data_IF_301505096187
#
_entry.id   IF_301505096187
#
_cell.length_a   1.000
_cell.length_b   1.000
_cell.length_c   1.000
_cell.angle_alpha   90.00
_cell.angle_beta   90.00
_cell.angle_gamma   90.00
#
_symmetry.space_group_name_H-M   'P 1'
#
loop_
_entity.id
_entity.type
_entity.pdbx_description
1 polymer ?
#
# COMPACT_ATOMS: atom_id res chain seq x y z
N UNK A 1 12.16 25.92 -1.29
CA UNK A 1 12.67 24.73 -1.21
C UNK A 1 12.51 23.99 -0.48
N UNK A 2 11.07 23.57 1.08
CA UNK A 2 10.67 23.36 2.15
C UNK A 2 10.21 22.19 1.46
N UNK A 3 9.34 21.94 0.78
CA UNK A 3 8.42 20.60 0.11
C UNK A 3 8.51 19.90 -0.09
N UNK A 4 10.22 19.61 -0.77
CA UNK A 4 10.31 18.07 -1.35
C UNK A 4 10.30 16.79 -0.24
N UNK A 5 11.14 17.22 1.10
CA UNK A 5 11.55 16.79 2.10
C UNK A 5 10.94 15.52 2.78
N UNK A 6 9.43 16.06 2.74
CA UNK A 6 8.45 15.26 3.22
C UNK A 6 7.99 14.17 2.47
N UNK A 7 7.85 14.09 1.36
CA UNK A 7 8.23 12.82 0.29
C UNK A 7 8.47 11.38 0.86
N UNK A 8 10.43 11.59 0.92
CA UNK A 8 10.83 10.60 1.19
C UNK A 8 11.29 10.42 2.03
N UNK A 9 10.50 11.54 3.50
CA UNK A 9 10.33 10.28 5.08
C UNK A 9 8.79 9.43 4.86
N UNK A 10 7.80 10.15 4.03
CA UNK A 10 6.81 9.54 4.05
C UNK A 10 7.05 8.05 3.37
N UNK A 11 7.28 7.90 2.41
CA UNK A 11 7.78 6.47 1.66
C UNK A 11 8.84 5.86 2.22
N UNK A 12 9.63 6.41 3.15
CA UNK A 12 10.34 5.57 4.35
C UNK A 12 9.56 5.00 5.20
N UNK A 13 8.44 5.81 5.84
CA UNK A 13 7.25 5.51 6.78
C UNK A 13 6.36 4.37 6.00
N UNK A 14 5.86 4.44 5.27
CA UNK A 14 5.37 3.51 4.18
C UNK A 14 6.25 2.12 4.29
N UNK A 15 7.48 2.22 3.96
CA UNK A 15 8.17 0.79 3.53
C UNK A 15 8.22 -0.08 4.79
N UNK A 16 8.96 1.24 6.19
CA UNK A 16 9.13 0.37 7.14
C UNK A 16 7.90 0.18 8.10
N UNK A 17 6.57 0.96 7.99
CA UNK A 17 5.29 0.79 8.45
C UNK A 17 5.11 -0.63 8.06
N UNK A 18 4.79 -0.48 6.93
CA UNK A 18 4.41 -1.88 6.16
C UNK A 18 5.49 -3.22 6.47
N UNK A 19 6.28 -3.16 6.44
CA UNK A 19 7.55 -3.70 6.40
C UNK A 19 7.03 -4.83 8.22
N UNK A 20 6.65 -4.18 9.21
CA UNK A 20 6.49 -4.28 10.48
C UNK A 20 5.13 -4.69 10.25
N UNK A 21 4.16 -4.28 9.52
CA UNK A 21 2.83 -4.56 9.48
C UNK A 21 2.44 -6.25 9.20
N UNK A 22 3.36 -6.66 8.00
CA UNK A 22 3.48 -7.63 7.49
C UNK A 22 3.76 -8.63 8.67
N UNK A 23 4.78 -8.36 9.67
CA UNK A 23 5.22 -9.34 10.48
C UNK A 23 4.28 -9.43 11.64
N UNK A 24 3.80 -8.36 11.99
CA UNK A 24 2.52 -8.42 13.45
C UNK A 24 1.67 -8.56 13.09
N UNK A 25 0.91 -8.11 12.11
CA UNK A 25 -0.54 -7.63 11.38
C UNK A 25 -1.14 -8.77 10.37
N UNK A 26 -2.30 -8.86 10.24
CA UNK A 26 -3.10 -9.21 9.28
C UNK A 26 -2.82 -8.63 7.95
N UNK A 27 -3.22 -9.31 7.03
CA UNK A 27 -3.00 -8.63 5.87
C UNK A 27 -3.53 -7.24 5.51
N UNK A 28 -4.74 -6.72 6.80
CA UNK A 28 -5.55 -5.59 6.56
C UNK A 28 -4.13 -4.28 7.08
N UNK A 29 -3.81 -4.43 7.54
CA UNK A 29 -2.11 -3.53 8.38
C UNK A 29 -1.49 -2.92 7.80
N UNK A 30 -1.94 -3.37 6.21
CA UNK A 30 -0.75 -1.96 5.43
C UNK A 30 -1.79 -1.09 5.23
N UNK A 31 -3.05 -1.74 4.87
CA UNK A 31 -4.28 -0.10 4.36
C UNK A 31 -4.54 0.91 6.10
N UNK A 32 -3.95 0.82 7.31
CA UNK A 32 -3.87 1.21 8.00
C UNK A 32 -2.89 2.01 8.45
N UNK A 33 -1.17 1.56 7.36
CA UNK A 33 -0.10 1.84 7.38
C UNK A 33 0.08 3.15 6.30
N UNK A 34 -0.95 3.22 5.85
CA UNK A 34 -1.10 4.04 4.53
C UNK A 34 -2.41 4.99 5.34
N UNK A 35 -2.86 4.40 5.88
CA UNK A 35 -3.69 5.67 6.50
C UNK A 35 -3.16 7.10 7.64
N UNK A 36 -2.18 6.11 8.56
CA UNK A 36 -1.65 6.41 9.14
C UNK A 36 -0.70 7.68 8.52
N UNK A 37 0.37 7.36 7.34
CA UNK A 37 0.90 8.07 6.76
C UNK A 37 0.07 9.44 5.97
N UNK A 38 -0.82 9.27 5.21
CA UNK A 38 -1.40 10.03 4.68
C UNK A 38 -1.90 10.98 5.41
N UNK A 39 -2.40 10.69 6.89
CA UNK A 39 -2.69 11.47 8.04
C UNK A 39 -1.91 12.37 8.61
N UNK A 40 -0.38 11.94 8.35
CA UNK A 40 0.84 12.69 9.53
C UNK A 40 1.03 13.36 8.45
N UNK A 41 1.33 12.74 7.11
CA UNK A 41 2.24 13.86 6.38
C UNK A 41 1.94 15.06 5.36
N UNK A 42 0.09 14.86 5.31
CA UNK A 42 -0.58 15.56 4.23
C UNK A 42 -0.62 16.18 3.53
N UNK A 43 -0.53 15.51 2.29
CA UNK A 43 0.05 16.48 0.70
C UNK A 43 -1.13 16.27 0.34
N UNK A 44 -1.21 17.17 -0.88
CA UNK A 44 -2.23 17.07 -2.08
C UNK A 44 -3.06 15.91 -2.50
N UNK A 45 -4.33 15.79 -2.04
CA UNK A 45 -4.85 14.48 -2.56
C UNK A 45 -4.08 13.88 -3.81
N UNK A 46 -4.17 14.04 -4.87
CA UNK A 46 -3.58 13.26 -5.76
C UNK A 46 -2.28 12.71 -5.78
N UNK A 47 -1.53 13.43 -4.92
CA UNK A 47 -0.12 12.72 -4.10
C UNK A 47 -0.11 11.59 -3.61
N UNK A 48 -1.58 11.98 -2.31
CA UNK A 48 -1.84 10.93 -1.68
C UNK A 48 -2.17 9.40 -2.41
N UNK A 49 -3.21 9.79 -3.51
CA UNK A 49 -3.53 8.80 -4.11
C UNK A 49 -2.77 8.14 -4.47
N UNK A 50 -1.98 8.44 -5.61
CA UNK A 50 -0.52 7.91 -6.34
C UNK A 50 0.13 7.27 -5.34
N UNK A 51 0.65 8.07 -4.29
CA UNK A 51 1.83 7.27 -3.68
C UNK A 51 1.08 5.79 -2.84
N UNK A 52 -0.55 5.87 -2.46
CA UNK A 52 -0.93 4.42 -2.21
C UNK A 52 -1.46 3.78 -3.17
N UNK A 53 -1.48 4.16 -4.27
CA UNK A 53 -1.84 3.52 -5.99
C UNK A 53 -0.76 2.61 -5.75
N UNK A 54 0.63 3.43 -6.14
CA UNK A 54 1.85 3.37 -6.86
C UNK A 54 2.83 2.34 -5.69
N UNK A 55 2.70 2.54 -4.36
CA UNK A 55 3.64 1.78 -3.33
C UNK A 55 2.23 0.97 -2.89
N UNK A 56 1.40 0.62 -2.78
CA UNK A 56 0.57 0.12 -1.97
C UNK A 56 0.54 -1.50 -3.10
N UNK A 57 0.62 -1.28 -4.40
CA UNK A 57 0.71 -2.26 -5.24
C UNK A 57 2.07 -2.84 -5.59
N UNK A 58 3.38 -1.73 -5.62
CA UNK A 58 4.66 -2.28 -5.54
C UNK A 58 4.85 -3.03 -3.95
N UNK A 59 4.63 -2.73 -2.83
CA UNK A 59 4.64 -3.70 -1.37
C UNK A 59 3.60 -4.96 -2.00
N UNK A 60 2.68 -5.28 -2.27
CA UNK A 60 1.59 -6.08 -2.16
C UNK A 60 2.50 -7.50 -3.58
N UNK A 61 2.94 -6.27 -4.43
CA UNK A 61 3.67 -7.35 -5.86
C UNK A 61 4.42 -7.97 -5.24
N UNK A 62 5.53 -7.00 -4.66
CA UNK A 62 6.80 -7.66 -3.78
C UNK A 62 6.91 -9.23 -2.48
N UNK A 63 5.62 -8.64 -1.97
CA UNK A 63 5.17 -9.53 -0.70
C UNK A 63 4.92 -11.44 -1.16
N UNK A 64 4.22 -10.95 -2.32
CA UNK A 64 3.12 -11.85 -3.21
C UNK A 64 4.30 -12.72 -3.61
N UNK A 65 5.27 -12.29 -4.76
CA UNK A 65 6.92 -13.12 -5.41
C UNK A 65 7.93 -13.20 -4.47
N UNK A 66 7.61 -13.16 -3.39
CA UNK A 66 8.73 -13.35 -2.35
C UNK A 66 8.26 -14.85 -1.81
N UNK A 67 6.32 -14.55 -1.22
CA UNK A 67 6.25 -15.51 -0.63
C UNK A 67 6.28 -16.83 -1.76
N UNK A 68 5.32 -16.22 -3.00
CA UNK A 68 5.68 -17.29 -4.19
C UNK A 68 7.03 -18.20 -4.52
N UNK A 69 8.06 -17.34 -4.41
CA UNK A 69 9.18 -17.52 -4.50
C UNK A 69 10.12 -18.62 -3.18
N UNK A 70 9.57 -18.82 -2.28
CA UNK A 70 9.43 -19.39 -0.85
C UNK A 70 8.80 -20.81 -1.25
N UNK A 71 7.64 -20.69 -1.98
CA UNK A 71 7.22 -21.91 -2.07
C UNK A 71 7.56 -22.92 -2.96
N UNK A 72 8.57 -22.30 -3.83
CA UNK A 72 9.01 -22.44 -5.54
C UNK A 72 8.43 -22.04 -6.40
N UNK A 73 7.38 -21.41 -6.63
CA UNK A 73 6.24 -20.77 -7.48
C UNK A 73 5.03 -21.93 -7.32
N UNK A 74 4.64 -23.28 -6.53
CA UNK A 74 4.02 -24.28 -7.09
C UNK A 74 2.30 -23.81 -7.21
N UNK A 75 1.74 -22.62 -6.27
CA UNK A 75 0.83 -22.62 -6.15
C UNK A 75 0.70 -21.42 -7.44
N UNK A 76 1.85 -20.68 -7.89
CA UNK A 76 1.67 -19.48 -9.00
C UNK A 76 1.44 -20.53 -10.34
N UNK A 77 2.31 -21.80 -10.78
CA UNK A 77 1.96 -22.59 -11.61
C UNK A 77 0.63 -22.82 -11.53
N UNK A 78 -0.15 -23.53 -10.25
CA UNK A 78 -0.99 -24.16 -9.99
C UNK A 78 -2.63 -23.14 -10.72
N UNK A 79 -2.53 -21.92 -10.65
CA UNK A 79 -3.48 -20.88 -10.90
C UNK A 79 -3.16 -20.61 -12.38
N UNK A 80 -2.15 -20.68 -12.67
CA UNK A 80 -2.29 -19.89 -14.16
C UNK A 80 -2.26 -21.65 -15.08
N UNK A 81 -1.57 -22.54 -15.01
CA UNK A 81 -2.03 -23.68 -15.84
C UNK A 81 -3.35 -24.33 -15.77
N UNK A 82 -4.26 -24.08 -14.59
CA UNK A 82 -5.49 -24.48 -14.06
C UNK A 82 -6.32 -23.26 -15.20
N UNK A 83 -5.73 -22.39 -15.86
CA UNK A 83 -6.45 -20.61 -16.29
C UNK A 83 -7.30 -20.30 -15.20
N UNK A 84 -7.43 -20.33 -13.57
CA UNK A 84 -8.58 -20.20 -12.59
C UNK A 84 -8.45 -19.15 -12.49
N UNK A 85 -7.72 -17.95 -12.79
CA UNK A 85 -7.75 -16.61 -12.62
C UNK A 85 -7.76 -15.91 -14.13
N UNK A 86 -8.53 -15.04 -14.55
CA UNK A 86 -8.57 -13.61 -15.78
C UNK A 86 -7.21 -13.17 -15.93
N UNK A 87 -6.15 -12.99 -14.65
CA UNK A 87 -5.19 -12.32 -15.10
C UNK A 87 -4.00 -12.98 -14.32
N UNK A 88 -2.68 -12.61 -14.63
CA UNK A 88 -1.59 -13.32 -13.56
C UNK A 88 -1.92 -12.76 -12.26
N UNK A 89 -1.88 -14.03 -11.24
CA UNK A 89 -1.68 -13.63 -10.09
C UNK A 89 -0.75 -12.44 -9.10
N UNK A 90 0.15 -12.42 -9.83
CA UNK A 90 0.92 -11.06 -9.31
C UNK A 90 0.40 -9.61 -9.53
N UNK A 91 0.02 -9.66 -11.08
CA UNK A 91 -0.75 -8.54 -11.02
C UNK A 91 -2.00 -8.49 -10.89
N UNK A 92 -2.64 -9.11 -10.56
CA UNK A 92 -3.80 -9.06 -9.60
C UNK A 92 -3.60 -8.81 -8.19
N UNK A 93 -2.77 -9.31 -7.78
CA UNK A 93 -1.89 -9.10 -6.25
C UNK A 93 -1.79 -7.47 -6.17
N UNK A 94 -1.07 -7.12 -7.34
CA UNK A 94 -0.55 -5.31 -7.29
C UNK A 94 -1.78 -4.96 -7.64
N UNK A 95 -2.37 -5.07 -8.08
CA UNK A 95 -4.12 -3.84 -8.26
C UNK A 95 -4.33 -4.22 -6.70
N UNK A 96 -4.67 -5.15 -5.97
CA UNK A 96 -5.72 -5.28 -4.83
C UNK A 96 -4.60 -4.65 -4.30
N UNK A 97 -3.53 -4.74 -3.68
CA UNK A 97 -2.69 -3.69 -2.90
C UNK A 97 -2.70 -2.39 -3.12
N UNK A 98 -2.91 -2.20 -4.99
CA UNK A 98 -2.74 -0.42 -4.86
C UNK A 98 -3.82 -0.20 -4.47
N UNK A 99 -4.86 -1.00 -4.75
CA UNK A 99 -6.31 -0.34 -4.44
C UNK A 99 -6.50 -0.71 -2.89
N UNK A 100 -5.99 -1.28 -2.05
CA UNK A 100 -5.66 -1.05 -0.32
C UNK A 100 -5.19 -0.03 -0.17
N UNK A 101 -4.06 0.57 -0.69
CA UNK A 101 -3.04 1.77 -0.06
C UNK A 101 -3.72 2.95 -0.39
N UNK A 102 -4.29 3.23 -1.79
CA UNK A 102 -5.38 3.97 -2.15
C UNK A 102 -6.57 4.55 -1.31
N UNK A 103 -7.20 3.47 -0.83
CA UNK A 103 -8.09 3.33 0.09
C UNK A 103 -7.80 3.75 1.51
N UNK A 104 -6.72 3.26 1.97
CA UNK A 104 -5.95 3.66 3.35
C UNK A 104 -5.28 5.38 3.12
N UNK A 105 -4.58 5.76 1.95
CA UNK A 105 -4.38 7.05 2.28
C UNK A 105 -5.66 8.12 1.71
N UNK A 106 -6.92 7.55 1.11
CA UNK A 106 -7.90 8.40 1.00
C UNK A 106 -8.39 8.82 2.25
N UNK A 107 -8.68 8.05 3.44
CA UNK A 107 -8.94 7.66 4.80
C UNK A 107 -8.41 8.49 5.53
N UNK A 108 -6.48 8.17 5.31
CA UNK A 108 -5.75 9.22 6.35
C UNK A 108 -6.01 10.35 5.89
N UNK A 109 -6.04 11.19 4.53
CA UNK A 109 -5.88 12.48 3.95
C UNK A 109 -7.69 12.77 4.37
N UNK A 110 -8.94 12.20 4.61
CA UNK A 110 -9.73 12.50 4.54
C UNK A 110 -10.01 13.11 6.33
N UNK A 111 -9.43 12.50 7.17
CA UNK A 111 -9.34 12.09 8.39
C UNK A 111 -8.32 13.63 8.98
N UNK A 112 -6.67 13.64 8.52
CA UNK A 112 -6.78 14.69 8.54
C UNK A 112 -6.96 15.85 8.27
N UNK A 113 -7.56 16.30 6.86
CA UNK A 113 -8.30 17.30 6.55
C UNK A 113 -9.48 17.68 7.71
N UNK A 114 -10.36 16.88 8.24
CA UNK A 114 -11.41 16.86 9.19
C UNK A 114 -10.29 17.32 10.21
N UNK A 115 -9.29 17.32 11.14
CA UNK A 115 -8.96 17.28 12.05
C UNK A 115 -8.65 18.89 11.92
N UNK A 116 -7.88 19.44 10.63
CA UNK A 116 -7.76 21.16 10.51
C UNK A 116 -8.77 21.30 10.29
N UNK A 117 -10.08 21.28 9.88
CA UNK A 117 -11.25 22.07 10.22
C UNK A 117 -11.54 22.30 11.25
N UNK A 118 -11.69 21.40 12.39
CA UNK A 118 -12.09 21.36 14.13
C UNK A 118 -11.07 22.33 14.72
N UNK A 119 -9.91 22.33 14.14
CA UNK A 119 -9.02 23.39 14.47
C UNK A 119 -9.05 25.01 14.77
N UNK A 120 -9.83 25.19 13.54
CA UNK A 120 -10.45 26.74 13.07
C UNK A 120 -11.64 27.31 13.97
#
# INVERSE_FOLDING_TARGET
MKKNKNILIMVFFYITGSALAIGYLPWWGLGVVFAFGALLFVKPLWQELLLGLLLGAALWAGISFIMSAQNQHILYHRFVEGKILPLNPFLLTAILGGLHGLLGSLFGFMLGKWRKNLRK
#
